data_IF_280221437067
#
_entry.id   IF_280221437067
#
_cell.length_a   1.000
_cell.length_b   1.000
_cell.length_c   1.000
_cell.angle_alpha   90.00
_cell.angle_beta   90.00
_cell.angle_gamma   90.00
#
_symmetry.space_group_name_H-M   'P 1'
#
loop_
_entity.id
_entity.type
_entity.pdbx_description
1 polymer ?
#
# COMPACT_ATOMS: atom_id res chain seq x y z
N UNK A 1 20.71 0.50 -13.97
CA UNK A 1 19.13 -0.18 -14.31
C UNK A 1 19.03 -0.40 -13.29
N UNK A 2 19.19 -1.64 -12.47
CA UNK A 2 19.10 -2.47 -11.52
C UNK A 2 18.96 -1.90 -10.14
N UNK A 3 19.57 -0.73 -10.05
CA UNK A 3 19.52 0.19 -8.83
C UNK A 3 17.93 0.80 -8.86
N UNK A 4 18.03 1.53 -10.23
CA UNK A 4 16.89 2.13 -10.49
C UNK A 4 15.22 1.75 -10.62
N UNK A 5 15.52 0.27 -10.67
CA UNK A 5 14.47 -0.83 -10.46
C UNK A 5 14.02 -0.53 -8.75
N UNK A 6 14.92 -1.33 -8.52
CA UNK A 6 15.06 -0.98 -6.75
C UNK A 6 14.62 0.25 -6.22
N UNK A 7 14.96 1.01 -6.44
CA UNK A 7 14.56 2.63 -6.02
C UNK A 7 12.83 2.80 -5.84
N UNK A 8 12.40 2.12 -7.59
CA UNK A 8 11.16 2.40 -7.69
C UNK A 8 10.25 1.25 -7.33
N UNK A 9 11.29 0.47 -6.56
CA UNK A 9 9.95 -0.71 -5.51
C UNK A 9 9.67 -0.26 -4.57
N UNK A 10 10.17 0.58 -4.05
CA UNK A 10 10.25 1.66 -2.73
C UNK A 10 10.36 0.75 -1.35
N UNK A 11 11.73 -0.14 -1.16
CA UNK A 11 11.90 -1.35 -0.02
C UNK A 11 11.28 -0.46 1.41
N UNK A 12 11.72 0.84 1.44
CA UNK A 12 11.62 1.39 2.58
C UNK A 12 10.10 1.68 3.04
N UNK A 13 9.66 0.89 1.74
CA UNK A 13 8.02 1.29 2.22
C UNK A 13 7.30 -0.08 2.95
N UNK A 14 8.15 -0.98 2.82
CA UNK A 14 7.90 -2.35 2.89
C UNK A 14 7.11 -2.98 4.58
N UNK A 15 8.15 -1.67 5.57
CA UNK A 15 7.32 -1.89 6.68
C UNK A 15 5.95 -1.89 6.87
N UNK A 16 5.06 -1.53 6.27
CA UNK A 16 4.20 -1.26 6.11
C UNK A 16 2.81 -2.48 5.63
N UNK A 17 3.85 -3.53 5.26
CA UNK A 17 2.96 -4.97 5.19
C UNK A 17 3.41 -5.42 6.62
N UNK A 18 4.14 -5.29 7.43
CA UNK A 18 4.22 -5.74 8.54
C UNK A 18 3.24 -6.09 9.32
N UNK A 19 1.85 -5.37 8.99
CA UNK A 19 -0.04 -5.43 9.44
C UNK A 19 -0.33 -7.15 9.07
N UNK A 20 0.36 -7.56 8.29
CA UNK A 20 0.35 -8.92 8.01
C UNK A 20 0.75 -10.19 9.25
N UNK A 21 1.52 -9.72 9.96
CA UNK A 21 2.22 -10.43 10.99
C UNK A 21 1.38 -10.41 12.52
N UNK A 22 0.51 -9.26 12.12
CA UNK A 22 -0.72 -8.96 13.13
C UNK A 22 -1.66 -10.39 13.43
N UNK A 23 -2.20 -10.94 12.88
CA UNK A 23 -2.87 -12.45 12.65
C UNK A 23 -1.96 -12.91 13.73
N UNK A 24 -1.04 -13.36 12.77
CA UNK A 24 0.10 -14.52 13.49
C UNK A 24 0.66 -14.12 15.64
N UNK A 25 0.68 -12.58 15.95
CA UNK A 25 1.14 -12.12 17.03
C UNK A 25 -0.18 -12.35 17.82
N UNK A 26 -1.22 -12.13 17.35
CA UNK A 26 -2.82 -12.06 18.25
C UNK A 26 -3.08 -13.60 18.36
N UNK A 27 -3.26 -14.28 17.86
CA UNK A 27 -3.15 -15.57 17.73
C UNK A 27 -2.28 -16.77 18.63
N UNK A 28 -1.36 -15.67 19.00
CA UNK A 28 -0.09 -16.40 19.91
C UNK A 28 1.04 -17.46 18.87
N UNK A 29 0.85 -17.39 17.86
CA UNK A 29 1.46 -18.58 17.18
C UNK A 29 3.13 -18.12 17.00
N UNK A 30 3.12 -16.72 17.02
CA UNK A 30 4.79 -16.08 16.69
C UNK A 30 5.54 -16.77 16.54
N UNK A 31 6.38 -17.76 17.66
CA UNK A 31 6.80 -18.97 18.06
C UNK A 31 6.31 -20.20 17.25
N UNK A 32 6.03 -20.39 16.73
CA UNK A 32 5.55 -21.66 16.18
C UNK A 32 6.01 -21.38 14.84
N UNK A 33 7.10 -22.31 14.23
CA UNK A 33 8.04 -22.21 12.82
C UNK A 33 6.88 -22.42 11.28
N UNK A 34 5.83 -23.19 11.82
CA UNK A 34 4.88 -23.39 10.49
C UNK A 34 4.47 -22.00 10.22
N UNK A 35 3.27 -21.53 10.92
CA UNK A 35 2.67 -20.14 10.85
C UNK A 35 3.76 -19.40 10.57
N UNK A 36 4.79 -19.61 11.34
CA UNK A 36 5.82 -17.70 11.03
C UNK A 36 6.26 -18.12 9.79
N UNK A 37 6.78 -18.93 9.21
CA UNK A 37 7.28 -19.47 7.70
C UNK A 37 6.42 -19.10 6.85
N UNK A 38 5.04 -19.51 6.80
CA UNK A 38 4.08 -19.14 5.67
C UNK A 38 3.62 -17.47 6.28
N UNK A 39 4.17 -16.60 7.01
CA UNK A 39 3.27 -15.70 7.20
C UNK A 39 4.82 -14.89 6.66
N UNK A 40 5.42 -15.35 6.82
CA UNK A 40 6.78 -14.94 6.27
C UNK A 40 6.69 -14.59 5.09
N UNK A 41 6.72 -15.89 4.35
CA UNK A 41 6.73 -15.70 2.84
C UNK A 41 5.57 -15.17 2.38
N UNK A 42 4.12 -14.91 3.03
CA UNK A 42 3.05 -13.87 2.47
C UNK A 42 3.83 -12.80 2.44
N UNK A 43 4.26 -12.46 3.45
CA UNK A 43 4.75 -10.66 3.99
C UNK A 43 5.74 -10.18 2.62
N UNK A 44 6.89 -11.42 2.13
CA UNK A 44 7.46 -10.89 0.97
C UNK A 44 6.72 -10.90 -0.45
N UNK A 45 6.21 -11.70 -0.99
CA UNK A 45 5.05 -11.63 -1.21
C UNK A 45 4.16 -10.22 -1.72
N UNK A 46 3.77 -10.07 -0.61
CA UNK A 46 2.93 -8.56 -0.21
C UNK A 46 4.06 -7.67 -0.54
N UNK A 47 5.08 -7.54 -0.27
CA UNK A 47 6.14 -6.58 -0.32
C UNK A 47 6.37 -6.64 -2.04
N UNK A 48 6.73 -7.32 -2.80
CA UNK A 48 6.35 -7.62 -4.28
C UNK A 48 5.29 -7.23 -4.87
N UNK A 49 3.93 -7.81 -4.22
CA UNK A 49 3.21 -7.21 -4.58
C UNK A 49 2.68 -5.61 -4.51
N UNK A 50 3.45 -4.83 -3.18
CA UNK A 50 3.29 -3.72 -3.40
C UNK A 50 4.12 -2.65 -4.27
N UNK A 51 4.93 -3.21 -4.26
CA UNK A 51 6.29 -2.99 -5.59
C UNK A 51 6.06 -3.09 -6.92
N UNK A 52 4.82 -3.66 -7.22
CA UNK A 52 4.36 -3.80 -8.33
C UNK A 52 3.32 -2.78 -8.40
N UNK A 53 2.86 -2.37 -7.11
CA UNK A 53 1.72 -1.11 -7.61
C UNK A 53 2.08 -0.17 -7.53
N UNK A 54 2.80 0.15 -6.61
CA UNK A 54 3.86 1.41 -7.00
C UNK A 54 4.36 1.75 -8.28
N UNK A 55 5.06 0.51 -9.16
CA UNK A 55 5.96 0.56 -10.07
C UNK A 55 4.54 1.51 -10.99
N UNK A 56 3.46 0.06 -11.30
CA UNK A 56 1.95 0.31 -12.27
C UNK A 56 1.97 2.34 -11.64
N UNK A 57 2.16 2.65 -10.78
CA UNK A 57 1.74 4.23 -10.21
C UNK A 57 2.37 5.38 -10.80
N UNK A 58 3.75 5.02 -10.62
CA UNK A 58 4.68 5.83 -11.09
C UNK A 58 4.89 5.31 -12.73
N UNK A 59 4.48 4.52 -13.35
CA UNK A 59 3.98 4.28 -15.03
C UNK A 59 2.74 5.23 -15.34
N UNK A 60 1.75 5.58 -14.70
CA UNK A 60 0.26 5.99 -14.61
C UNK A 60 0.52 7.84 -14.66
N UNK A 61 1.51 8.25 -13.63
CA UNK A 61 1.71 9.07 -13.11
C UNK A 61 2.70 10.04 -13.79
N UNK A 62 3.25 9.07 -14.97
CA UNK A 62 4.56 9.63 -15.65
C UNK A 62 4.63 10.94 -15.97
N UNK A 63 3.45 11.59 -17.16
CA UNK A 63 3.44 12.64 -17.61
C UNK A 63 3.25 13.97 -16.29
N UNK A 64 2.90 13.50 -15.45
CA UNK A 64 2.54 14.71 -14.27
C UNK A 64 3.82 14.66 -13.40
N UNK A 65 4.45 13.46 -13.24
CA UNK A 65 5.50 13.35 -12.38
C UNK A 65 6.71 14.20 -13.09
N UNK A 66 6.64 13.78 -14.14
CA UNK A 66 7.90 14.81 -15.32
C UNK A 66 7.89 16.66 -14.72
N UNK A 67 6.65 16.95 -14.79
CA UNK A 67 6.06 18.61 -14.66
C UNK A 67 6.20 18.85 -12.99
N UNK A 68 6.88 17.81 -12.23
CA UNK A 68 6.34 18.20 -10.87
C UNK A 68 8.04 18.66 -9.85
N UNK A 69 8.00 19.49 -9.01
CA UNK A 69 9.57 20.16 -8.75
C UNK A 69 10.19 18.99 -8.02
N UNK A 70 9.50 18.41 -7.44
CA UNK A 70 10.49 17.38 -6.66
C UNK A 70 10.02 15.80 -6.99
N UNK A 71 9.13 15.23 -7.51
CA UNK A 71 8.84 13.89 -8.98
C UNK A 71 9.12 13.80 -9.80
N UNK A 72 10.01 14.85 -10.32
CA UNK A 72 10.75 14.74 -11.79
C UNK A 72 11.95 14.10 -11.79
N UNK A 73 12.61 13.66 -10.20
CA UNK A 73 14.04 12.87 -10.35
C UNK A 73 13.04 11.32 -9.57
N UNK A 74 12.41 11.02 -9.82
CA UNK A 74 11.66 9.52 -9.92
C UNK A 74 12.58 8.64 -10.91
N UNK A 75 12.78 7.58 -10.82
CA UNK A 75 13.61 6.62 -11.72
C UNK A 75 13.10 6.74 -13.48
N UNK A 76 11.69 6.68 -13.30
CA UNK A 76 10.74 6.57 -14.65
C UNK A 76 10.49 7.84 -15.14
N UNK A 77 10.03 8.99 -14.41
CA UNK A 77 10.35 10.13 -14.44
C UNK A 77 11.27 10.52 -15.34
N UNK A 78 12.65 10.64 -14.48
CA UNK A 78 14.29 11.19 -14.99
C UNK A 78 14.45 10.39 -16.17
N UNK A 79 13.90 9.18 -16.53
CA UNK A 79 14.46 8.83 -17.43
C UNK A 79 15.49 7.80 -17.52
N UNK A 80 15.99 7.87 -15.77
CA UNK A 80 16.42 6.32 -15.73
C UNK A 80 16.25 5.08 -15.65
N UNK A 81 15.42 5.06 -15.63
CA UNK A 81 14.34 3.32 -15.72
C UNK A 81 13.66 3.44 -16.92
N UNK A 82 13.92 2.95 -18.10
CA UNK A 82 12.84 2.60 -19.21
C UNK A 82 11.36 2.52 -18.88
N UNK A 83 10.46 3.20 -19.51
CA UNK A 83 9.06 2.71 -18.66
C UNK A 83 8.61 1.63 -19.58
N UNK A 84 8.94 1.22 -20.75
CA UNK A 84 9.16 -0.31 -21.26
C UNK A 84 9.33 -1.77 -20.02
N UNK A 85 11.07 -1.11 -19.89
CA UNK A 85 11.28 -2.13 -18.88
C UNK A 85 10.62 -1.76 -17.45
N UNK A 86 10.09 -1.34 -16.67
CA UNK A 86 9.00 -1.10 -15.76
C UNK A 86 7.93 -1.67 -15.84
N UNK A 87 7.71 -1.73 -16.45
CA UNK A 87 6.10 -2.12 -17.62
C UNK A 87 6.45 -3.99 -17.24
N UNK A 88 7.60 -4.37 -18.35
CA UNK A 88 8.25 -5.91 -18.16
C UNK A 88 7.91 -6.33 -16.83
N UNK A 89 8.62 -5.44 -15.67
CA UNK A 89 8.96 -6.34 -14.46
C UNK A 89 7.81 -5.88 -13.55
N UNK A 90 7.07 -4.93 -13.52
CA UNK A 90 5.86 -5.02 -13.10
C UNK A 90 4.94 -6.17 -13.65
N UNK A 91 4.51 -6.66 -14.92
CA UNK A 91 4.35 -7.86 -15.69
C UNK A 91 4.97 -9.02 -14.78
N UNK A 92 6.47 -9.10 -14.63
CA UNK A 92 7.14 -10.88 -14.41
C UNK A 92 6.67 -11.04 -12.28
N UNK A 93 6.88 -9.29 -12.01
CA UNK A 93 6.50 -9.99 -10.84
C UNK A 93 4.89 -9.86 -10.41
N UNK A 94 3.61 -9.98 -11.03
CA UNK A 94 2.26 -10.21 -10.81
C UNK A 94 2.41 -11.84 -11.31
N UNK A 95 3.38 -12.47 -12.82
CA UNK A 95 3.50 -13.72 -12.64
C UNK A 95 3.65 -14.68 -11.70
N UNK A 96 4.37 -13.43 -10.98
CA UNK A 96 5.59 -14.64 -10.17
C UNK A 96 4.30 -14.65 -8.53
N UNK A 97 4.06 -13.35 -8.40
CA UNK A 97 3.38 -13.28 -6.92
C UNK A 97 2.10 -14.11 -6.93
N UNK A 98 1.19 -14.12 -7.88
CA UNK A 98 -0.28 -14.52 -7.46
C UNK A 98 0.04 -16.75 -8.03
N UNK A 99 1.14 -16.85 -8.56
CA UNK A 99 0.56 -18.42 -8.24
C UNK A 99 1.74 -18.84 -6.98
N UNK A 100 2.80 -18.28 -6.70
CA UNK A 100 2.89 -18.48 -5.06
C UNK A 100 1.85 -18.26 -3.99
N UNK A 101 1.16 -17.11 -4.20
CA UNK A 101 0.16 -16.49 -3.05
C UNK A 101 -1.19 -17.98 -3.12
N UNK A 102 -0.96 -18.38 -4.48
CA UNK A 102 -2.02 -19.24 -4.50
C UNK A 102 -1.90 -20.51 -3.96
N UNK A 103 -0.25 -20.68 -4.04
CA UNK A 103 0.16 -22.24 -3.33
C UNK A 103 -0.09 -21.99 -1.82
N UNK A 104 0.21 -20.53 -1.43
CA UNK A 104 -0.02 -20.53 0.33
C UNK A 104 -1.28 -21.03 0.43
N UNK A 105 -2.26 -20.20 -0.08
CA UNK A 105 -3.22 -20.04 0.08
C UNK A 105 -4.48 -19.19 -1.04
N UNK A 106 -5.30 -20.00 -1.03
CA UNK A 106 -6.52 -19.22 -2.35
C UNK A 106 -6.96 -18.24 -1.78
N UNK A 107 -7.42 -18.23 -0.54
CA UNK A 107 -7.97 -17.15 -0.03
C UNK A 107 -7.22 -15.61 -0.07
N UNK A 108 -5.73 -16.03 0.14
CA UNK A 108 -3.89 -15.09 0.29
C UNK A 108 -4.30 -14.60 -1.09
N UNK A 109 -4.12 -15.33 -2.13
CA UNK A 109 -4.19 -14.88 -3.10
C UNK A 109 -5.55 -14.14 -3.67
N UNK A 110 -7.03 -14.63 -3.23
CA UNK A 110 -7.96 -13.54 -3.36
C UNK A 110 -7.74 -12.49 -3.28
N UNK A 111 -7.38 -11.97 -1.89
CA UNK A 111 -7.12 -10.97 -0.95
C UNK A 111 -5.92 -10.15 -1.74
N UNK A 112 -4.95 -10.39 -2.10
CA UNK A 112 -3.98 -9.64 -2.95
C UNK A 112 -4.30 -9.39 -4.35
N UNK A 113 -5.64 -9.94 -4.78
CA UNK A 113 -6.32 -9.58 -5.85
C UNK A 113 -6.59 -8.75 -5.61
N UNK A 114 -7.95 -8.49 -5.03
CA UNK A 114 -8.70 -7.50 -4.33
C UNK A 114 -7.59 -6.06 -4.03
N UNK A 115 -6.54 -6.52 -3.28
CA UNK A 115 -5.48 -5.37 -2.84
C UNK A 115 -4.94 -4.81 -3.99
N UNK A 116 -5.06 -5.75 -4.90
CA UNK A 116 -4.18 -4.79 -6.39
C UNK A 116 -5.16 -4.12 -7.29
N UNK A 117 -6.30 -4.73 -7.17
CA UNK A 117 -8.02 -4.00 -7.60
C UNK A 117 -8.11 -2.71 -6.88
N UNK A 118 -8.05 -2.70 -6.09
CA UNK A 118 -8.04 -1.12 -4.77
C UNK A 118 -7.30 -0.13 -4.96
N UNK A 119 -6.08 -0.46 -5.60
CA UNK A 119 -4.65 0.09 -5.63
C UNK A 119 -5.05 0.81 -7.25
N UNK A 120 -5.33 0.03 -8.01
CA UNK A 120 -5.40 0.25 -9.22
C UNK A 120 -6.34 1.57 -9.47
N UNK A 121 -7.87 0.69 -9.08
CA UNK A 121 -9.02 1.65 -8.32
C UNK A 121 -8.26 3.13 -8.36
N UNK A 122 -7.85 3.41 -7.11
CA UNK A 122 -7.15 4.50 -5.98
C UNK A 122 -6.53 5.67 -7.19
N UNK A 123 -5.38 4.77 -7.65
CA UNK A 123 -4.72 5.33 -8.61
C UNK A 123 -5.50 6.04 -9.49
N UNK A 124 -6.49 5.39 -10.09
CA UNK A 124 -6.70 5.92 -11.45
C UNK A 124 -8.38 6.71 -11.16
N UNK A 125 -8.77 6.72 -10.33
CA UNK A 125 -9.80 7.78 -9.73
C UNK A 125 -10.53 8.48 -8.59
N UNK A 126 -10.12 7.43 -7.28
CA UNK A 126 -10.41 7.46 -6.01
C UNK A 126 -9.46 8.74 -4.96
N UNK A 127 -8.09 9.14 -5.79
CA UNK A 127 -7.56 10.12 -4.88
C UNK A 127 -8.05 11.40 -5.67
N UNK A 128 -9.04 11.69 -5.82
CA UNK A 128 -9.50 12.89 -6.54
C UNK A 128 -10.81 13.13 -5.62
N UNK A 129 -11.31 12.31 -4.21
CA UNK A 129 -12.74 12.21 -3.97
C UNK A 129 -12.39 12.55 -2.45
N UNK A 130 -12.63 13.40 -2.05
CA UNK A 130 -12.67 13.94 -0.91
C UNK A 130 -13.13 13.03 0.38
N UNK A 131 -12.39 12.75 1.84
CA UNK A 131 -13.05 11.49 2.35
C UNK A 131 -12.50 10.29 1.90
N UNK A 132 -13.17 10.02 0.85
CA UNK A 132 -13.02 8.25 0.37
C UNK A 132 -11.28 8.23 0.11
N UNK A 133 -10.66 9.06 -0.19
CA UNK A 133 -8.86 8.45 -0.21
C UNK A 133 -8.93 7.85 1.01
N UNK A 134 -9.00 8.74 2.53
CA UNK A 134 -8.79 8.15 3.31
C UNK A 134 -9.27 7.05 3.85
N UNK A 135 -10.67 6.76 3.87
CA UNK A 135 -11.23 5.53 3.89
C UNK A 135 -10.43 4.25 2.94
N UNK A 136 -10.29 4.56 1.92
CA UNK A 136 -9.52 3.53 0.84
C UNK A 136 -7.83 3.07 1.54
N UNK A 137 -7.46 4.48 2.08
CA UNK A 137 -6.13 4.06 2.96
C UNK A 137 -6.56 3.05 3.98
N UNK A 138 -7.15 3.23 5.02
CA UNK A 138 -7.98 2.27 5.93
C UNK A 138 -7.94 1.35 5.59
N UNK A 139 -8.58 0.73 4.31
CA UNK A 139 -9.50 -0.49 4.22
C UNK A 139 -7.85 -1.15 3.53
N UNK A 140 -6.55 -0.13 3.07
CA UNK A 140 -5.24 -0.92 2.64
C UNK A 140 -4.75 -1.45 3.83
N UNK A 141 -4.84 -1.10 5.07
CA UNK A 141 -4.26 -1.32 6.33
C UNK A 141 -4.92 -2.61 6.92
N UNK A 142 -6.51 -2.24 6.89
CA UNK A 142 -7.61 -3.99 7.28
C UNK A 142 -7.14 -4.90 6.26
N UNK A 143 -6.79 -4.91 4.84
CA UNK A 143 -6.70 -5.83 4.25
C UNK A 143 -5.31 -6.72 4.04
N UNK A 144 -4.27 -6.10 4.91
CA UNK A 144 -3.00 -6.85 5.19
C UNK A 144 -3.02 -7.60 6.39
N UNK A 145 -4.31 -7.12 7.27
CA UNK A 145 -4.45 -7.94 8.35
C UNK A 145 -5.23 -9.26 8.47
N UNK A 146 -5.88 -8.95 7.12
CA UNK A 146 -7.08 -9.95 6.63
C UNK A 146 -5.83 -11.08 5.61
N UNK A 147 -5.18 -10.31 4.84
CA UNK A 147 -4.14 -10.93 4.34
C UNK A 147 -3.33 -12.23 5.37
N UNK A 148 -3.21 -11.74 6.53
CA UNK A 148 -2.40 -12.41 7.34
C UNK A 148 -2.89 -13.41 7.60
N UNK A 149 -4.54 -13.41 8.26
CA UNK A 149 -5.21 -14.04 8.84
C UNK A 149 -5.11 -15.72 7.63
N UNK A 150 -5.27 -15.27 6.60
CA UNK A 150 -5.17 -16.56 5.69
C UNK A 150 -4.12 -17.37 5.62
N UNK A 151 -3.29 -17.49 6.36
CA UNK A 151 -1.92 -17.54 6.28
C UNK A 151 -1.61 -18.55 7.30
N UNK A 152 -2.56 -18.53 7.94
CA UNK A 152 -2.36 -19.45 9.67
C UNK A 152 -3.54 -20.07 10.00
N UNK A 153 -3.72 -21.36 10.33
CA UNK A 153 -4.88 -21.81 11.07
C UNK A 153 -5.31 -21.12 12.16
N UNK A 154 -6.45 -20.06 12.44
CA UNK A 154 -6.92 -19.36 13.35
C UNK A 154 -7.15 -20.10 14.31
N UNK A 155 -6.81 -20.25 15.63
CA UNK A 155 -7.21 -21.26 16.77
C UNK A 155 -7.90 -19.89 18.22
N UNK A 156 -7.76 -18.78 18.16
CA UNK A 156 -8.32 -17.77 18.54
C UNK A 156 -7.76 -16.40 18.50
N UNK A 157 -8.70 -16.15 17.14
CA UNK A 157 -8.27 -14.83 16.64
C UNK A 157 -9.70 -13.83 17.12
N UNK A 158 -9.67 -12.61 17.54
CA UNK A 158 -10.29 -11.73 17.86
C UNK A 158 -10.81 -11.37 16.52
N UNK A 159 -12.21 -11.27 16.08
CA UNK A 159 -12.22 -9.82 14.99
C UNK A 159 -12.47 -8.43 15.60
N UNK A 160 -12.11 -8.33 16.66
CA UNK A 160 -11.56 -6.73 17.68
C UNK A 160 -10.56 -5.66 16.81
N UNK A 161 -9.56 -7.15 16.29
CA UNK A 161 -8.36 -6.49 16.09
C UNK A 161 -8.45 -6.03 14.38
N UNK A 162 -9.73 -6.03 14.01
CA UNK A 162 -9.83 -5.69 12.20
C UNK A 162 -10.72 -3.97 12.98
N UNK A 163 -11.12 -4.49 13.98
CA UNK A 163 -11.78 -2.70 14.71
C UNK A 163 -10.59 -1.67 14.76
N UNK A 164 -10.21 -2.06 15.98
CA UNK A 164 -8.52 -1.54 16.12
C UNK A 164 -7.98 -0.63 14.98
N UNK A 165 -7.82 -2.07 13.95
CA UNK A 165 -6.65 -1.93 12.87
C UNK A 165 -7.14 -0.51 12.23
N UNK A 166 -8.90 -0.68 11.85
CA UNK A 166 -9.18 0.34 11.04
C UNK A 166 -9.38 1.75 11.72
N UNK A 167 -8.93 1.98 13.08
CA UNK A 167 -9.60 3.05 13.69
C UNK A 167 -7.94 3.59 13.69
N UNK A 168 -7.38 3.08 14.10
CA UNK A 168 -5.38 3.22 14.26
C UNK A 168 -4.95 3.54 12.35
N UNK A 169 -5.55 2.53 11.48
CA UNK A 169 -5.41 3.14 10.00
C UNK A 169 -6.11 4.65 9.74
N UNK A 170 -7.47 5.05 10.59
CA UNK A 170 -8.08 6.25 9.84
C UNK A 170 -7.32 7.04 10.48
N UNK A 171 -6.84 7.18 12.10
CA UNK A 171 -5.96 8.38 13.03
C UNK A 171 -4.99 8.23 11.82
N UNK A 172 -3.83 7.41 11.35
CA UNK A 172 -2.74 7.41 10.93
C UNK A 172 -3.56 8.67 9.24
N UNK A 173 -4.31 8.09 8.72
CA UNK A 173 -4.58 8.61 7.36
C UNK A 173 -5.47 10.38 7.61
N UNK A 174 -5.77 10.73 8.85
CA UNK A 174 -6.44 12.00 8.89
C UNK A 174 -5.09 12.73 9.60
N UNK A 175 -4.98 12.03 10.38
CA UNK A 175 -3.28 13.16 10.86
C UNK A 175 -2.45 13.56 10.07
N UNK A 176 -2.29 12.12 8.73
CA UNK A 176 -1.15 12.72 7.80
C UNK A 176 -1.55 13.58 6.88
N UNK A 177 -3.23 13.88 6.82
CA UNK A 177 -3.67 14.98 5.75
C UNK A 177 -3.78 16.74 6.38
N UNK A 178 -3.90 16.23 7.90
CA UNK A 178 -3.67 17.40 8.96
C UNK A 178 -2.46 18.32 8.50
N UNK A 179 -1.29 17.21 8.95
CA UNK A 179 -0.04 17.47 8.62
C UNK A 179 0.43 18.22 7.38
N UNK A 180 -0.51 17.63 5.95
CA UNK A 180 -0.41 18.15 4.83
C UNK A 180 -0.29 19.34 4.66
N UNK A 181 -1.82 19.57 5.17
CA UNK A 181 -2.22 21.26 5.23
C UNK A 181 -2.09 21.86 6.00
N UNK A 182 -1.36 22.09 7.07
CA UNK A 182 0.06 22.89 8.15
C UNK A 182 0.78 23.33 7.35
N UNK A 183 1.70 22.45 6.48
CA UNK A 183 2.99 22.55 5.65
C UNK A 183 2.44 23.24 4.58
N UNK A 184 1.31 23.45 4.10
CA UNK A 184 0.51 23.94 2.83
C UNK A 184 -0.22 25.79 3.45
N UNK A 185 -0.10 25.92 4.63
CA UNK A 185 0.23 27.04 5.13
C UNK A 185 1.17 28.61 4.74
N UNK A 186 2.22 27.58 5.46
CA UNK A 186 3.99 28.42 5.48
C UNK A 186 4.10 28.09 4.08
N UNK A 187 4.17 27.34 2.87
CA UNK A 187 4.51 27.17 1.51
C UNK A 187 3.49 27.14 0.45
N UNK A 188 3.53 27.98 -0.78
CA UNK A 188 2.84 27.97 -1.63
C UNK A 188 3.03 26.96 -2.50
N UNK A 189 2.78 25.62 -2.48
CA UNK A 189 3.25 24.50 -3.42
C UNK A 189 1.97 23.82 -3.45
N UNK A 190 1.63 24.49 -4.89
CA UNK A 190 0.23 23.54 -5.15
C UNK A 190 -0.37 22.74 -5.09
N UNK A 191 -1.37 22.68 -4.04
CA UNK A 191 -2.19 22.17 -3.78
C UNK A 191 -2.62 20.74 -4.15
N UNK A 192 -2.51 19.43 -4.07
CA UNK A 192 -3.50 18.54 -4.48
C UNK A 192 -4.61 18.48 -4.64
N UNK A 193 -5.64 18.18 -5.82
CA UNK A 193 -7.30 18.67 -5.99
C UNK A 193 -8.14 17.83 -4.73
N UNK A 194 -7.71 16.95 -4.00
CA UNK A 194 -8.11 15.95 -2.91
C UNK A 194 -8.04 17.37 -1.44
N UNK A 195 -7.21 18.06 -1.58
CA UNK A 195 -6.83 18.63 -0.46
C UNK A 195 -7.41 20.16 -0.52
N UNK A 196 -8.09 20.72 -0.99
CA UNK A 196 -9.12 21.83 -1.68
C UNK A 196 -10.15 21.47 -0.93
N UNK A 197 -10.55 19.81 -0.85
CA UNK A 197 -12.35 19.84 0.03
C UNK A 197 -12.30 19.58 1.31
N UNK A 198 -10.86 19.48 2.33
CA UNK A 198 -10.29 19.65 3.28
C UNK A 198 -10.16 20.75 4.28
N UNK A 199 -10.96 21.21 5.45
CA UNK A 199 -10.97 21.84 5.96
C UNK A 199 -10.55 21.73 7.39
N UNK A 200 -9.46 22.48 8.18
CA UNK A 200 -8.94 22.28 9.33
C UNK A 200 -10.02 21.76 10.69
N UNK A 201 -11.14 22.36 10.61
CA UNK A 201 -11.97 21.98 11.41
C UNK A 201 -12.57 21.02 10.87
N UNK A 202 -12.55 20.42 9.68
CA UNK A 202 -13.53 18.94 9.59
C UNK A 202 -12.86 18.21 9.86
N UNK A 203 -11.55 18.14 9.73
CA UNK A 203 -10.29 17.17 10.00
C UNK A 203 -10.30 17.30 11.61
N UNK A 204 -10.06 18.24 13.03
CA UNK A 204 -10.42 18.32 13.64
C UNK A 204 -11.44 17.66 14.91
N UNK A 205 -12.88 17.26 13.66
CA UNK A 205 -14.10 16.25 13.70
C UNK A 205 -13.93 15.12 13.85
N UNK A 206 -12.89 14.57 13.28
CA UNK A 206 -12.74 13.32 12.27
C UNK A 206 -11.97 12.78 13.26
#
# INVERSE_FOLDING_TARGET
>A
MLLALLKTMRPKQWPKNGFIFAALIFDRQLFDLIPFARTFAGFLLFCLLSSTVYIINDLGDLESDRMHPTKRYRPIASGQLSPRIAAAAAGVLIILVFPFAYLLSPDFALIALIYLVINLLYTARLKHIVILDVLVLASLYVIRVAAGVTLIVVTSFSPWLYVFTTFLALFIGVGKRRAELNLLASEAERSRPVLQGYSLPLLDQM
#
